data_IF_090438635272
#
_entry.id   IF_090438635272
#
_cell.length_a   1.000
_cell.length_b   1.000
_cell.length_c   1.000
_cell.angle_alpha   90.00
_cell.angle_beta   90.00
_cell.angle_gamma   90.00
#
_symmetry.space_group_name_H-M   'P 1'
#
loop_
_entity.id
_entity.type
_entity.pdbx_description
1 polymer ?
#
# COMPACT_ATOMS: atom_id res chain seq x y z
N UNK A 1 -9.65 -13.85 5.48
CA UNK A 1 -9.09 -12.60 5.51
C UNK A 1 -8.61 -12.04 7.00
N UNK A 2 -8.72 -13.15 7.90
CA UNK A 2 -8.51 -13.36 9.23
C UNK A 2 -6.56 -12.33 9.63
N UNK A 3 -6.34 -13.17 8.96
CA UNK A 3 -4.98 -13.14 8.63
C UNK A 3 -4.16 -11.90 7.85
N UNK A 4 -4.84 -11.36 7.36
CA UNK A 4 -4.41 -9.93 6.38
C UNK A 4 -4.40 -8.64 7.33
N UNK A 5 -3.77 -8.08 7.74
CA UNK A 5 -3.41 -7.00 8.55
C UNK A 5 -2.48 -5.80 7.97
N UNK A 6 -3.16 -4.35 8.42
CA UNK A 6 -2.56 -3.59 7.51
C UNK A 6 -1.15 -3.00 8.39
N UNK A 7 -0.26 -2.99 7.23
CA UNK A 7 1.29 -2.95 7.22
C UNK A 7 1.73 -1.36 6.74
N UNK A 8 0.92 -0.79 6.09
CA UNK A 8 1.29 0.55 5.87
C UNK A 8 0.23 1.28 5.59
N UNK A 9 -0.11 2.87 5.69
CA UNK A 9 -0.65 3.33 4.88
C UNK A 9 -0.41 4.58 4.12
N UNK A 10 -1.27 4.89 2.82
CA UNK A 10 -0.74 5.72 2.09
C UNK A 10 -2.03 7.26 2.25
N UNK A 11 -1.28 8.39 1.73
CA UNK A 11 -2.03 9.53 1.75
C UNK A 11 -2.93 9.61 0.47
N UNK A 12 -2.32 9.20 -0.92
CA UNK A 12 -3.01 9.43 -2.21
C UNK A 12 -2.74 8.21 -3.33
N UNK A 13 -4.19 8.03 -3.66
CA UNK A 13 -3.78 7.12 -4.94
C UNK A 13 -2.82 6.35 -5.35
N UNK A 14 -2.26 8.16 -6.13
CA UNK A 14 -0.89 7.94 -7.31
C UNK A 14 0.51 6.91 -6.22
N UNK A 15 0.53 7.11 -5.05
CA UNK A 15 1.71 6.30 -4.52
C UNK A 15 1.72 4.72 -4.47
N UNK A 16 0.55 4.30 -4.56
CA UNK A 16 0.29 2.93 -4.55
C UNK A 16 0.29 2.13 -5.88
N UNK A 17 0.24 3.08 -6.99
CA UNK A 17 0.49 3.09 -8.46
C UNK A 17 1.68 1.49 -8.74
N UNK A 18 2.68 2.42 -8.02
CA UNK A 18 4.01 1.47 -8.77
C UNK A 18 3.71 0.19 -7.59
N UNK A 19 3.70 0.39 -6.24
CA UNK A 19 3.78 -1.05 -5.35
C UNK A 19 2.74 -2.04 -5.84
N UNK A 20 1.01 -1.24 -6.30
CA UNK A 20 0.77 -2.26 -6.91
C UNK A 20 1.05 -3.16 -8.29
N UNK A 21 1.63 -2.93 -8.55
CA UNK A 21 2.77 -3.15 -9.53
C UNK A 21 3.43 -4.37 -9.25
N UNK A 22 4.23 -4.15 -8.46
CA UNK A 22 5.38 -4.98 -8.05
C UNK A 22 4.98 -6.15 -7.41
N UNK A 23 3.91 -5.57 -6.39
CA UNK A 23 3.15 -7.08 -5.35
C UNK A 23 2.48 -7.54 -6.47
N UNK A 24 1.69 -7.72 -8.01
CA UNK A 24 1.33 -8.28 -8.43
C UNK A 24 2.31 -9.09 -9.59
N UNK A 25 3.46 -8.54 -9.45
CA UNK A 25 4.39 -9.37 -10.48
C UNK A 25 5.18 -10.25 -9.02
N UNK A 26 5.51 -9.85 -7.81
CA UNK A 26 6.04 -11.10 -7.19
C UNK A 26 4.63 -11.84 -6.93
N UNK A 27 3.67 -11.99 -7.24
CA UNK A 27 2.55 -12.60 -6.76
C UNK A 27 1.66 -13.04 -5.29
N UNK A 28 2.33 -11.37 -4.63
CA UNK A 28 1.69 -11.28 -3.21
C UNK A 28 0.50 -10.75 -3.41
N UNK A 29 -0.37 -11.44 -2.69
CA UNK A 29 -1.58 -11.06 -2.70
C UNK A 29 -1.89 -10.17 -1.34
N UNK A 30 -2.84 -8.83 -1.89
CA UNK A 30 -2.71 -7.49 -1.54
C UNK A 30 -4.39 -6.96 -1.02
N UNK A 31 -4.53 -6.13 -0.26
CA UNK A 31 -6.18 -5.85 -0.17
C UNK A 31 -5.49 -3.76 0.03
N UNK A 32 -5.91 -3.14 -0.54
CA UNK A 32 -6.29 -1.55 -0.42
C UNK A 32 -7.43 -1.17 -0.22
N UNK A 33 -7.55 -0.89 1.44
CA UNK A 33 -8.78 -0.43 1.76
C UNK A 33 -8.83 0.76 1.66
N UNK A 34 -10.37 1.38 1.14
CA UNK A 34 -10.61 3.20 1.03
C UNK A 34 -9.95 3.48 -0.23
N UNK A 35 -8.99 2.56 -1.20
CA UNK A 35 -9.07 3.37 -2.68
C UNK A 35 -9.79 3.92 -3.17
N UNK A 36 -10.84 2.83 -3.24
CA UNK A 36 -11.96 3.87 -4.57
C UNK A 36 -12.62 5.21 -3.78
N UNK A 37 -12.71 5.09 -2.55
CA UNK A 37 -12.98 6.24 -1.75
C UNK A 37 -12.31 7.48 -2.09
N UNK A 38 -11.20 7.20 -2.19
CA UNK A 38 -10.19 8.75 -2.21
C UNK A 38 -9.39 8.94 -3.62
N UNK A 39 -10.12 7.41 -4.99
CA UNK A 39 -10.23 8.02 -6.30
C UNK A 39 -10.96 8.79 -6.64
N UNK A 40 -12.14 8.70 -6.07
CA UNK A 40 -13.43 9.41 -6.41
C UNK A 40 -13.45 10.93 -5.83
N UNK A 41 -13.17 11.02 -4.20
CA UNK A 41 -12.77 11.98 -4.10
C UNK A 41 -11.23 12.49 -3.27
N UNK A 42 -10.45 13.23 -3.12
CA UNK A 42 -9.05 13.32 -3.19
C UNK A 42 -9.07 13.96 -1.66
N UNK A 43 -10.19 14.69 -0.79
CA UNK A 43 -9.97 14.77 0.06
C UNK A 43 -10.78 14.18 1.45
N UNK A 44 -11.49 12.71 0.53
CA UNK A 44 -11.52 11.64 1.46
C UNK A 44 -10.53 11.17 2.52
N UNK A 45 -9.11 11.31 2.13
CA UNK A 45 -7.89 10.68 2.08
C UNK A 45 -7.57 11.14 4.12
N UNK A 46 -8.06 12.41 4.03
CA UNK A 46 -8.30 13.25 5.25
C UNK A 46 -9.19 12.44 6.55
N UNK A 47 -10.63 12.47 5.94
CA UNK A 47 -11.65 11.86 6.76
C UNK A 47 -11.44 10.22 7.01
N UNK A 48 -10.99 9.75 6.02
CA UNK A 48 -10.98 8.72 6.47
C UNK A 48 -9.17 7.94 7.13
N UNK A 49 -8.39 8.48 6.67
CA UNK A 49 -7.36 8.10 7.78
C UNK A 49 -6.19 7.54 6.56
N UNK A 50 -7.08 7.81 4.95
CA UNK A 50 -5.81 7.09 4.02
C UNK A 50 -6.03 5.68 3.57
N UNK A 51 -5.32 5.39 2.62
CA UNK A 51 -5.51 4.11 2.21
C UNK A 51 -4.25 3.01 3.14
N UNK A 52 -5.01 2.30 3.13
CA UNK A 52 -4.52 1.34 4.01
C UNK A 52 -4.05 -0.25 3.33
N UNK A 53 -2.79 -0.30 3.37
CA UNK A 53 -2.34 -1.44 2.90
C UNK A 53 -2.65 -2.59 3.63
N UNK A 54 -3.05 -3.97 3.09
CA UNK A 54 -3.38 -5.20 4.03
C UNK A 54 -2.57 -6.15 3.34
N UNK A 55 -1.81 -6.83 3.93
CA UNK A 55 -1.14 -8.16 3.33
C UNK A 55 -1.20 -9.23 4.37
N UNK A 56 -1.16 -10.46 4.04
CA UNK A 56 -1.00 -11.52 4.94
C UNK A 56 0.23 -11.67 6.22
N UNK A 57 -0.03 -11.72 6.98
CA UNK A 57 1.14 -11.73 8.01
C UNK A 57 2.32 -12.51 7.52
N UNK A 58 2.33 -13.95 7.11
CA UNK A 58 3.72 -14.33 6.33
C UNK A 58 4.09 -13.27 4.98
N UNK A 59 3.55 -12.68 4.60
CA UNK A 59 4.51 -12.12 3.62
C UNK A 59 4.75 -10.49 4.31
N UNK A 60 4.62 -9.94 5.66
CA UNK A 60 4.98 -8.92 5.98
C UNK A 60 6.85 -8.19 5.81
N UNK A 61 7.63 -9.16 6.09
CA UNK A 61 8.63 -9.11 5.98
C UNK A 61 9.47 -9.31 4.70
N UNK A 62 8.76 -9.85 3.45
CA UNK A 62 8.86 -9.28 1.95
C UNK A 62 8.20 -8.02 1.88
N UNK A 63 6.84 -8.06 1.61
CA UNK A 63 6.68 -6.57 1.72
C UNK A 63 7.32 -5.51 2.62
N UNK A 64 7.55 -5.54 3.75
CA UNK A 64 8.40 -4.20 4.14
C UNK A 64 9.41 -4.25 3.71
N UNK A 65 9.97 -5.03 3.54
CA UNK A 65 11.48 -4.91 2.11
C UNK A 65 11.57 -4.71 1.22
N UNK A 66 10.31 -4.92 0.32
CA UNK A 66 9.95 -4.08 -1.38
C UNK A 66 9.53 -2.23 -0.59
N UNK A 67 8.70 -1.97 0.42
CA UNK A 67 8.56 -0.59 0.60
C UNK A 67 9.80 0.16 1.18
N UNK A 68 10.69 -0.59 1.84
CA UNK A 68 12.32 -0.07 1.86
C UNK A 68 12.98 -0.06 0.70
N UNK A 69 13.13 -0.94 0.12
CA UNK A 69 13.57 -0.45 -1.45
C UNK A 69 12.91 0.76 -1.82
N UNK A 70 11.64 0.94 -2.18
CA UNK A 70 10.97 2.27 -2.93
C UNK A 70 11.16 3.24 -2.23
N UNK A 71 11.05 3.63 -0.85
CA UNK A 71 11.54 4.60 -0.15
C UNK A 71 12.96 4.81 -0.53
N UNK A 72 14.07 3.96 -0.70
CA UNK A 72 15.63 4.40 -0.36
C UNK A 72 15.85 4.80 -2.34
N UNK A 73 15.30 4.17 -2.67
CA UNK A 73 14.85 4.69 -3.99
C UNK A 73 14.54 6.66 -4.12
N UNK A 74 12.99 6.62 -3.84
CA UNK A 74 12.70 7.47 -3.79
C UNK A 74 13.49 8.93 -3.09
N UNK A 75 14.50 8.52 -2.18
CA UNK A 75 15.43 9.47 -1.33
C UNK A 75 16.91 9.54 -2.08
N UNK A 76 17.32 9.42 -3.11
CA UNK A 76 18.53 9.50 -4.12
C UNK A 76 17.99 10.83 -4.53
N UNK A 77 18.38 11.93 -4.16
CA UNK A 77 17.96 13.08 -4.96
C UNK A 77 19.26 14.15 -4.77
#
# INVERSE_FOLDING_TARGET
MEDFQTITTFNFAHEIIVLKSILQNEGIPFLFQNENLISIDPFSSIAYGGIDLKVHINDFERVQEILDNLNNNLEIV
#
